data_IF_225742729774
#
_entry.id   IF_225742729774
#
_cell.length_a   1.000
_cell.length_b   1.000
_cell.length_c   1.000
_cell.angle_alpha   90.00
_cell.angle_beta   90.00
_cell.angle_gamma   90.00
#
_symmetry.space_group_name_H-M   'P 1'
#
loop_
_entity.id
_entity.type
_entity.pdbx_description
1 polymer ?
#
# COMPACT_ATOMS: atom_id res chain seq x y z
N UNK A 1 5.31 6.97 3.44
CA UNK A 1 4.97 5.39 2.94
C UNK A 1 5.77 4.65 3.75
N UNK A 2 7.26 4.66 2.81
CA UNK A 2 7.98 3.34 3.61
C UNK A 2 8.96 3.80 4.46
N UNK A 3 8.75 3.62 5.96
CA UNK A 3 9.63 3.55 6.86
C UNK A 3 9.26 4.70 7.86
N UNK A 4 8.35 5.72 7.43
CA UNK A 4 7.79 6.72 8.50
C UNK A 4 6.58 6.41 8.61
N UNK A 5 6.40 7.04 10.02
CA UNK A 5 5.22 7.05 10.59
C UNK A 5 4.38 8.06 10.69
N UNK A 6 3.26 7.79 10.05
CA UNK A 6 2.01 8.89 9.60
C UNK A 6 0.77 9.20 10.38
N UNK A 7 -0.08 9.88 10.67
CA UNK A 7 -0.94 10.31 11.47
C UNK A 7 -1.74 9.89 10.23
N UNK A 8 -3.48 8.95 11.10
CA UNK A 8 -4.68 8.70 10.90
C UNK A 8 -5.39 9.33 9.21
N UNK A 9 -5.27 10.73 9.63
CA UNK A 9 -5.85 11.69 8.76
C UNK A 9 -5.08 11.65 7.27
N UNK A 10 -3.55 11.86 7.89
CA UNK A 10 -2.78 11.75 6.88
C UNK A 10 -2.79 10.81 5.87
N UNK A 11 -2.79 9.51 6.53
CA UNK A 11 -3.06 8.12 6.02
C UNK A 11 -4.24 8.10 5.18
N UNK A 12 -5.29 8.39 6.20
CA UNK A 12 -6.88 8.51 5.12
C UNK A 12 -6.50 9.32 3.43
N UNK A 13 -6.11 10.69 3.71
CA UNK A 13 -6.27 11.14 2.72
C UNK A 13 -5.23 10.74 1.39
N UNK A 14 -4.10 10.14 1.89
CA UNK A 14 -3.35 9.24 0.98
C UNK A 14 -3.65 8.18 -0.03
N UNK A 15 -4.79 7.17 1.16
CA UNK A 15 -5.63 6.10 0.72
C UNK A 15 -6.39 6.89 -0.61
N UNK A 16 -7.15 8.39 -0.03
CA UNK A 16 -8.52 8.78 -1.12
C UNK A 16 -7.56 9.58 -2.25
N UNK A 17 -6.43 10.15 -2.19
CA UNK A 17 -5.64 9.93 -3.43
C UNK A 17 -4.78 9.39 -4.51
N UNK A 18 -4.65 8.19 -4.18
CA UNK A 18 -3.78 7.04 -4.09
C UNK A 18 -4.87 6.16 -4.99
N UNK A 19 -5.81 5.57 -4.36
CA UNK A 19 -7.43 4.74 -5.09
C UNK A 19 -7.74 5.44 -5.93
N UNK A 20 -7.90 6.25 -6.24
CA UNK A 20 -8.78 7.22 -6.83
C UNK A 20 -8.10 7.44 -8.71
N UNK A 21 -6.58 6.68 -8.33
CA UNK A 21 -5.89 6.49 -9.60
C UNK A 21 -5.56 5.24 -9.86
N UNK A 22 -5.81 4.40 -9.68
CA UNK A 22 -5.49 2.95 -9.58
C UNK A 22 -6.16 2.30 -10.58
N UNK A 23 -5.96 1.35 -11.56
CA UNK A 23 -6.93 0.60 -12.76
C UNK A 23 -6.81 -0.89 -12.53
N UNK A 24 -5.87 -1.06 -11.85
CA UNK A 24 -5.33 -2.70 -11.76
C UNK A 24 -5.00 -2.74 -10.29
N UNK A 25 -6.10 -2.83 -9.29
CA UNK A 25 -6.14 -3.38 -7.81
C UNK A 25 -6.31 -4.89 -8.05
N UNK A 26 -4.92 -5.40 -7.92
CA UNK A 26 -4.93 -6.94 -7.52
C UNK A 26 -4.48 -7.02 -6.25
N UNK A 27 -5.33 -7.31 -4.54
CA UNK A 27 -4.69 -7.70 -3.44
C UNK A 27 -4.75 -9.57 -3.47
N UNK A 28 -3.87 -10.06 -3.05
CA UNK A 28 -4.06 -11.19 -2.02
C UNK A 28 -3.23 -11.03 -0.69
N UNK A 29 -4.53 -11.48 0.38
CA UNK A 29 -4.54 -11.33 2.02
C UNK A 29 -4.12 -12.74 2.08
N UNK A 30 -3.34 -12.50 3.28
CA UNK A 30 -3.31 -13.73 4.25
C UNK A 30 -3.13 -13.04 6.06
N UNK A 31 -3.80 -14.02 6.46
CA UNK A 31 -4.17 -14.04 8.15
C UNK A 31 -3.72 -15.10 8.89
N UNK A 32 -3.25 -14.54 10.01
CA UNK A 32 -3.28 -15.17 11.25
C UNK A 32 -3.19 -15.09 12.30
N UNK A 33 -4.31 -14.58 13.34
CA UNK A 33 -4.65 -14.53 14.49
C UNK A 33 -5.54 -12.76 14.38
N UNK A 34 -3.97 -11.92 15.08
CA UNK A 34 -4.33 -10.40 15.13
C UNK A 34 -3.16 -9.89 14.18
N UNK A 35 -2.24 -11.01 13.29
CA UNK A 35 -1.76 -10.53 11.86
C UNK A 35 -2.52 -10.56 10.68
N UNK A 36 -2.38 -9.41 10.00
CA UNK A 36 -2.60 -9.71 8.64
C UNK A 36 -1.72 -9.04 7.74
N UNK A 37 -1.32 -9.71 6.65
CA UNK A 37 -0.69 -9.43 5.35
C UNK A 37 -1.28 -9.41 4.20
N UNK A 38 -0.65 -8.05 3.74
CA UNK A 38 -1.22 -8.42 1.91
C UNK A 38 -0.54 -7.75 1.10
N UNK A 39 -0.05 -8.61 -0.07
CA UNK A 39 0.47 -8.07 -1.53
C UNK A 39 -0.68 -7.42 -2.45
N UNK A 40 -0.15 -6.18 -3.04
CA UNK A 40 -0.84 -5.45 -3.68
C UNK A 40 -0.19 -5.01 -5.04
N UNK A 41 -0.43 -5.68 -6.10
CA UNK A 41 0.48 -4.77 -7.41
C UNK A 41 -0.67 -4.18 -8.03
N UNK A 42 -0.31 -3.37 -8.98
CA UNK A 42 -1.08 -2.40 -9.55
C UNK A 42 -0.46 -1.44 -10.70
N UNK A 43 -1.21 -1.06 -11.38
CA UNK A 43 -0.98 0.00 -12.05
C UNK A 43 -1.83 1.28 -11.68
N UNK A 44 -1.00 2.48 -11.40
CA UNK A 44 -1.13 4.01 -11.51
C UNK A 44 -0.82 4.80 -12.72
N UNK A 45 -1.63 6.44 -12.54
CA UNK A 45 -1.06 7.52 -13.43
C UNK A 45 -0.65 8.21 -12.46
N UNK A 46 0.51 8.66 -12.55
CA UNK A 46 1.41 9.22 -12.08
C UNK A 46 1.21 10.59 -13.17
N UNK A 47 1.14 11.76 -12.94
CA UNK A 47 1.71 13.04 -13.82
C UNK A 47 1.04 12.79 -15.16
N UNK A 48 0.45 11.97 -15.53
CA UNK A 48 0.03 11.00 -16.69
C UNK A 48 0.68 9.92 -17.53
N UNK A 49 1.88 9.71 -16.40
CA UNK A 49 2.60 8.45 -16.98
C UNK A 49 2.19 7.15 -15.82
N UNK A 50 2.32 6.29 -17.20
CA UNK A 50 1.75 4.79 -16.40
C UNK A 50 2.62 4.69 -15.62
N UNK A 51 2.74 3.98 -14.11
CA UNK A 51 3.44 3.74 -13.28
C UNK A 51 3.15 2.36 -12.51
N UNK A 52 3.98 1.40 -12.63
CA UNK A 52 3.70 0.23 -12.03
C UNK A 52 3.78 0.09 -10.56
N UNK A 53 3.24 -0.65 -9.51
CA UNK A 53 3.47 -0.12 -8.14
C UNK A 53 3.13 -1.78 -7.41
N UNK A 54 4.30 -2.14 -6.79
CA UNK A 54 3.82 -3.38 -5.69
C UNK A 54 4.21 -2.85 -4.13
N UNK A 55 3.29 -3.15 -3.26
CA UNK A 55 3.07 -2.43 -2.02
C UNK A 55 2.63 -4.13 -0.92
N UNK A 56 3.20 -3.92 0.01
CA UNK A 56 3.55 -5.07 0.93
C UNK A 56 2.83 -4.42 2.01
N UNK A 57 1.49 -4.87 2.85
CA UNK A 57 1.21 -4.48 4.07
C UNK A 57 1.33 -5.44 4.94
N UNK A 58 1.75 -4.82 6.46
CA UNK A 58 1.61 -5.77 7.31
C UNK A 58 0.74 -5.00 8.54
N UNK A 59 -0.47 -5.31 8.67
CA UNK A 59 -1.15 -4.70 9.60
C UNK A 59 -1.18 -5.67 11.33
N UNK A 60 -1.63 -5.25 12.18
CA UNK A 60 -2.00 -5.62 13.79
C UNK A 60 -3.26 -5.36 13.88
N UNK A 61 -4.42 -6.30 14.28
CA UNK A 61 -5.55 -5.86 14.65
C UNK A 61 -5.80 -6.04 15.76
N UNK A 62 -7.09 -5.25 16.50
CA UNK A 62 -7.17 -5.47 17.75
C UNK A 62 -8.51 -6.84 18.08
N UNK A 63 -8.21 -7.56 18.53
CA UNK A 63 -8.72 -8.92 18.43
C UNK A 63 -10.30 -8.74 19.12
N UNK A 64 -10.68 -7.78 19.90
CA UNK A 64 -11.84 -7.46 20.74
C UNK A 64 -12.68 -6.60 19.40
N UNK A 65 -12.11 -5.68 19.01
CA UNK A 65 -12.94 -4.28 18.49
C UNK A 65 -12.75 -4.95 16.87
N UNK A 66 -12.04 -5.82 16.51
CA UNK A 66 -11.71 -6.30 15.25
C UNK A 66 -11.17 -4.76 14.17
N UNK A 67 -11.14 -4.08 15.17
CA UNK A 67 -10.05 -2.27 14.48
C UNK A 67 -8.58 -2.83 14.02
N UNK A 68 -8.07 -2.28 13.02
CA UNK A 68 -6.60 -1.97 12.98
C UNK A 68 -6.00 -1.14 14.21
N UNK A 69 -4.76 -1.45 14.53
CA UNK A 69 -4.03 -0.81 15.58
C UNK A 69 -2.80 -0.18 14.74
N UNK A 70 -2.07 -1.03 14.11
CA UNK A 70 -1.47 -0.17 13.22
C UNK A 70 -1.13 -0.68 11.66
N UNK A 71 -0.40 -0.46 11.04
CA UNK A 71 -0.19 -0.36 9.57
C UNK A 71 1.23 -0.17 9.21
N UNK A 72 2.01 -1.50 8.52
CA UNK A 72 3.40 -1.00 8.36
C UNK A 72 3.09 -1.13 6.38
N UNK A 73 3.58 0.18 5.61
CA UNK A 73 3.33 -0.50 4.05
C UNK A 73 4.36 -0.07 3.52
N UNK A 74 5.03 -0.93 2.71
CA UNK A 74 5.94 -0.77 1.72
C UNK A 74 5.65 -0.88 0.34
N UNK A 75 5.92 0.29 -0.06
CA UNK A 75 5.41 0.09 -1.99
C UNK A 75 6.92 0.59 -2.58
N UNK A 76 7.17 -0.50 -3.46
CA UNK A 76 8.17 -0.21 -4.85
C UNK A 76 7.33 0.28 -6.26
N UNK A 77 7.55 1.25 -6.67
CA UNK A 77 7.07 1.65 -8.13
C UNK A 77 8.05 2.51 -8.89
N UNK A 78 7.33 2.81 -9.88
CA UNK A 78 7.73 3.60 -10.91
C UNK A 78 7.48 3.31 -12.60
N UNK A 79 8.15 4.01 -13.34
CA UNK A 79 7.10 3.58 -15.21
C UNK A 79 6.82 2.16 -15.25
N UNK A 80 6.47 2.02 -16.11
CA UNK A 80 6.14 0.42 -16.66
C UNK A 80 6.93 -0.13 -17.62
N UNK A 81 7.67 -1.02 -17.26
CA UNK A 81 8.57 -1.12 -18.15
C UNK A 81 10.22 -0.61 -18.05
N UNK A 82 10.46 0.01 -16.78
CA UNK A 82 11.43 0.49 -16.68
C UNK A 82 12.16 -0.29 -14.95
N UNK A 83 13.40 0.10 -14.68
CA UNK A 83 13.41 -0.15 -12.80
C UNK A 83 12.49 0.81 -12.10
N UNK A 84 12.14 0.08 -10.78
CA UNK A 84 11.59 0.89 -9.60
C UNK A 84 12.09 1.87 -9.64
N UNK A 85 11.87 3.54 -9.61
CA UNK A 85 12.17 4.80 -8.83
C UNK A 85 12.37 4.84 -7.78
N UNK A 86 11.45 4.31 -6.67
CA UNK A 86 11.13 4.42 -5.10
C UNK A 86 10.71 2.97 -4.78
N UNK A 87 11.41 2.74 -3.58
CA UNK A 87 10.83 1.48 -2.60
C UNK A 87 12.17 0.96 -2.68
N UNK A 88 12.97 1.08 -3.61
CA UNK A 88 13.95 0.19 -3.65
C UNK A 88 15.07 -0.07 -1.96
N UNK A 89 15.33 -0.69 -1.44
CA UNK A 89 16.24 -1.00 -0.71
C UNK A 89 17.30 -1.89 -1.05
#
# INVERSE_FOLDING_TARGET
MNGQRIEYDDYVKGIAEWRAKISDYNPIFLRDGDQLAARMTGTIKVNGTETAFESFMFAKIDKESGRMVSLVERSVWGPVGAAPEHGVN
#
